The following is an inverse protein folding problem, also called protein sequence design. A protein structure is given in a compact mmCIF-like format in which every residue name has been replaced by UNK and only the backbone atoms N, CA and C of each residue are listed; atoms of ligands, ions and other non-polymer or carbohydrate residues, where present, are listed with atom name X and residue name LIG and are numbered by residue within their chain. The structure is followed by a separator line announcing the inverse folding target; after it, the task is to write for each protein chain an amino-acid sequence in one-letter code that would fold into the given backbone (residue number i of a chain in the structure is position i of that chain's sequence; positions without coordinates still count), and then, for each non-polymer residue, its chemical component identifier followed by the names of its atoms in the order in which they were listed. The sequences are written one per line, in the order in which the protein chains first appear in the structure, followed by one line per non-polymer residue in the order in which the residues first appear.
data_IF_864704117986
#
_entry.id   IF_864704117986
#
_cell.length_a   1.000
_cell.length_b   1.000
_cell.length_c   1.000
_cell.angle_alpha   90.00
_cell.angle_beta   90.00
_cell.angle_gamma   90.00
#
_symmetry.space_group_name_H-M   'P 1'
#
loop_
_entity.id
_entity.type
_entity.pdbx_description
1 polymer ?
#
# COMPACT_ATOMS: atom_id res chain seq x y z
N UNK A 1 -34.81 -64.36 -7.26
CA UNK A 1 -34.88 -63.26 -7.67
C UNK A 1 -34.60 -61.87 -6.58
N UNK A 2 -33.81 -60.55 -6.72
CA UNK A 2 -33.08 -59.57 -6.16
C UNK A 2 -31.75 -59.54 -6.07
N UNK A 3 -31.04 -58.66 -7.09
CA UNK A 3 -29.93 -58.88 -7.01
C UNK A 3 -29.63 -57.40 -6.26
N UNK A 4 -28.79 -57.53 -5.05
CA UNK A 4 -28.88 -55.95 -4.31
C UNK A 4 -27.49 -55.38 -4.90
N UNK A 5 -28.20 -54.14 -5.53
CA UNK A 5 -26.90 -53.77 -5.97
C UNK A 5 -26.33 -52.36 -4.86
N UNK A 6 -25.27 -52.56 -4.32
CA UNK A 6 -24.63 -51.41 -3.56
C UNK A 6 -24.21 -50.22 -3.83
N UNK A 7 -24.83 -49.11 -4.24
CA UNK A 7 -24.24 -48.62 -4.84
C UNK A 7 -23.11 -46.88 -4.01
N UNK A 8 -21.99 -47.62 -3.55
CA UNK A 8 -21.23 -46.60 -2.75
C UNK A 8 -20.65 -45.42 -3.05
N UNK A 9 -21.56 -44.65 -2.58
CA UNK A 9 -21.40 -43.26 -3.23
C UNK A 9 -20.12 -42.44 -2.51
N UNK A 10 -18.87 -42.30 -2.81
CA UNK A 10 -17.81 -42.24 -2.51
C UNK A 10 -17.94 -40.15 -2.21
N UNK A 11 -18.68 -39.66 -1.20
CA UNK A 11 -18.15 -38.56 -0.70
C UNK A 11 -16.69 -37.70 -1.14
N UNK A 12 -16.09 -37.48 -2.37
CA UNK A 12 -14.66 -36.96 -2.20
C UNK A 12 -15.30 -35.70 -1.89
N UNK A 13 -14.52 -35.29 -0.40
CA UNK A 13 -14.65 -34.07 -0.17
C UNK A 13 -13.66 -33.14 -0.27
N UNK A 14 -13.70 -32.44 -0.97
CA UNK A 14 -12.52 -31.38 -1.22
C UNK A 14 -12.00 -31.16 -0.29
N UNK A 15 -10.73 -31.44 0.23
CA UNK A 15 -10.30 -30.76 1.33
C UNK A 15 -10.04 -29.22 0.68
N UNK A 16 -10.22 -28.12 0.99
CA UNK A 16 -9.49 -26.40 0.80
C UNK A 16 -8.57 -27.07 1.79
N UNK A 17 -7.12 -27.14 1.17
CA UNK A 17 -6.01 -26.60 1.87
C UNK A 17 -5.66 -25.46 2.01
N UNK A 18 -5.61 -24.79 2.79
CA UNK A 18 -4.77 -23.49 2.74
C UNK A 18 -4.02 -23.21 2.17
N UNK A 19 -4.11 -21.85 1.43
CA UNK A 19 -2.76 -21.70 0.26
C UNK A 19 -1.26 -21.46 1.32
N UNK A 20 -0.49 -22.52 0.72
CA UNK A 20 1.32 -22.31 1.14
C UNK A 20 1.72 -20.93 0.94
N UNK A 21 1.69 -20.50 2.01
CA UNK A 21 2.66 -19.39 2.51
C UNK A 21 3.59 -18.99 2.67
N UNK A 22 4.74 -18.59 1.48
CA UNK A 22 6.46 -18.69 1.87
C UNK A 22 6.89 -17.09 2.20
N UNK A 23 7.63 -16.83 3.02
CA UNK A 23 8.61 -15.60 2.91
C UNK A 23 9.53 -15.37 1.84
N UNK A 24 9.59 -14.55 1.12
CA UNK A 24 10.67 -14.29 -0.05
C UNK A 24 11.64 -13.72 0.69
N UNK A 25 12.96 -13.99 0.00
CA UNK A 25 14.09 -13.50 1.07
C UNK A 25 14.22 -12.23 0.13
N UNK A 26 14.60 -11.23 1.06
CA UNK A 26 15.27 -9.77 0.76
C UNK A 26 16.60 -9.70 -0.30
N UNK A 27 16.56 -8.63 -1.06
CA UNK A 27 17.54 -8.58 -2.01
C UNK A 27 18.55 -8.87 -1.24
N UNK A 28 20.04 -9.16 -1.94
CA UNK A 28 21.10 -9.43 -1.55
C UNK A 28 21.47 -10.20 0.06
N UNK A 29 20.42 -11.05 -0.05
CA UNK A 29 19.84 -12.18 1.92
C UNK A 29 19.91 -10.97 2.76
N UNK A 30 19.43 -9.93 2.58
CA UNK A 30 19.41 -8.79 3.70
C UNK A 30 18.41 -9.44 4.99
N UNK A 31 18.91 -8.75 5.99
CA UNK A 31 18.20 -9.50 7.42
C UNK A 31 16.64 -9.13 7.12
N UNK A 32 16.66 -7.79 6.93
CA UNK A 32 15.28 -7.09 6.68
C UNK A 32 15.05 -5.88 5.48
N UNK A 33 14.10 -5.62 5.42
CA UNK A 33 13.49 -4.59 4.44
C UNK A 33 12.57 -3.01 5.03
N UNK A 34 13.01 -1.94 4.99
CA UNK A 34 12.93 -1.08 5.50
C UNK A 34 11.88 -0.25 4.77
N UNK A 35 10.80 0.28 4.60
CA UNK A 35 10.08 1.40 3.69
C UNK A 35 9.30 2.52 4.31
N UNK A 36 9.79 3.70 3.82
CA UNK A 36 9.43 5.19 4.80
C UNK A 36 8.08 5.59 3.93
N UNK A 37 6.97 5.52 4.26
CA UNK A 37 5.27 6.04 3.78
C UNK A 37 4.93 7.05 4.32
N UNK A 38 4.48 8.25 3.95
CA UNK A 38 3.94 8.77 4.34
C UNK A 38 2.23 9.25 3.58
N UNK A 39 1.45 9.02 4.39
CA UNK A 39 0.05 9.41 3.79
C UNK A 39 -0.53 11.03 3.94
N UNK A 40 -1.73 10.62 2.82
CA UNK A 40 -2.43 12.53 3.31
C UNK A 40 -2.03 13.40 2.34
N UNK A 41 -0.61 13.45 1.98
CA UNK A 41 -0.04 14.40 1.14
C UNK A 41 0.11 15.83 1.69
N UNK A 42 0.66 15.50 3.02
CA UNK A 42 0.46 16.99 3.80
C UNK A 42 2.00 17.71 3.84
N UNK A 43 1.91 19.55 3.69
CA UNK A 43 3.28 19.91 3.46
C UNK A 43 4.25 19.83 4.32
N UNK A 44 4.26 19.46 5.60
CA UNK A 44 5.54 18.99 6.57
C UNK A 44 6.61 17.56 6.15
N UNK A 45 5.24 17.05 5.59
CA UNK A 45 6.28 15.87 4.48
C UNK A 45 7.01 16.64 3.63
N UNK A 46 6.96 17.60 3.02
CA UNK A 46 7.49 18.47 2.00
C UNK A 46 8.85 18.93 2.53
N UNK A 47 8.36 20.02 3.50
CA UNK A 47 9.53 20.80 4.23
C UNK A 47 10.08 20.40 5.48
N UNK A 48 9.66 19.39 6.01
CA UNK A 48 10.84 18.52 6.89
C UNK A 48 11.23 17.12 6.72
N UNK A 49 10.33 16.49 6.28
CA UNK A 49 11.05 15.34 5.80
C UNK A 49 11.64 14.99 4.53
N UNK A 50 11.21 15.41 3.68
CA UNK A 50 12.19 15.77 2.33
C UNK A 50 13.09 16.00 2.18
N UNK A 51 13.55 17.05 2.94
CA UNK A 51 14.85 17.15 2.97
C UNK A 51 16.10 16.15 3.98
N UNK A 52 15.63 15.39 4.59
CA UNK A 52 15.92 14.73 5.59
C UNK A 52 16.37 13.27 5.20
N UNK A 53 15.22 12.56 3.90
CA UNK A 53 15.44 11.91 3.40
C UNK A 53 16.69 12.38 2.04
N UNK A 54 16.56 13.36 1.47
CA UNK A 54 17.92 13.49 0.44
C UNK A 54 18.67 13.86 0.97
N UNK A 55 19.42 14.41 2.21
CA UNK A 55 20.70 14.14 2.58
C UNK A 55 20.90 12.78 3.03
N UNK A 56 19.93 12.14 3.18
CA UNK A 56 20.87 10.48 3.46
C UNK A 56 20.51 9.45 2.12
N UNK A 57 19.68 9.81 1.02
CA UNK A 57 19.67 9.16 -0.12
C UNK A 57 19.13 7.95 0.25
N UNK A 58 17.70 8.58 0.92
CA UNK A 58 16.55 7.56 1.54
C UNK A 58 15.53 7.59 0.20
N UNK A 59 15.00 6.84 -0.99
CA UNK A 59 13.69 6.70 -1.50
C UNK A 59 12.50 6.55 -0.57
N UNK A 60 11.16 6.92 -0.84
CA UNK A 60 9.81 6.55 -0.25
C UNK A 60 9.10 7.08 -0.69
N UNK A 61 7.13 6.97 -0.54
CA UNK A 61 6.43 6.79 -0.95
C UNK A 61 5.48 7.64 -0.26
N UNK A 62 5.25 8.14 -1.06
CA UNK A 62 4.29 9.67 -0.74
C UNK A 62 2.68 9.23 -1.62
N UNK A 63 1.35 8.86 -0.47
CA UNK A 63 0.29 8.27 -0.78
C UNK A 63 -0.79 9.72 -0.74
N UNK A 64 -0.77 10.21 -1.81
CA UNK A 64 -1.41 11.37 -1.61
C UNK A 64 -2.87 11.65 -1.91
N UNK A 65 -3.74 12.22 -1.29
CA UNK A 65 -5.34 12.75 -1.19
C UNK A 65 -5.30 13.34 -2.60
N UNK A 66 -5.59 12.96 -3.56
CA UNK A 66 -6.41 13.92 -4.83
C UNK A 66 -7.05 15.29 -4.62
N UNK A 67 -7.75 15.00 -3.82
CA UNK A 67 -8.46 16.42 -3.59
C UNK A 67 -8.47 17.38 -2.46
N UNK A 68 -7.22 17.09 -2.03
CA UNK A 68 -6.53 17.75 -1.08
C UNK A 68 -5.19 18.38 -0.96
N UNK A 69 -4.53 18.19 -2.65
CA UNK A 69 -3.63 19.04 -3.25
C UNK A 69 -3.67 20.74 -3.40
N UNK A 70 -2.81 21.01 -2.84
CA UNK A 70 -2.93 22.58 -2.52
C UNK A 70 -3.67 23.32 -1.76
N UNK A 71 -4.71 22.67 -0.69
CA UNK A 71 -5.49 23.08 -0.04
C UNK A 71 -4.85 22.33 1.22
N UNK A 72 -6.24 22.26 2.11
CA UNK A 72 -5.64 21.71 3.71
C UNK A 72 -6.53 19.90 3.97
N UNK A 73 -5.95 19.65 4.89
CA UNK A 73 -6.14 17.92 5.27
C UNK A 73 -6.26 18.20 7.03
N UNK A 74 -7.17 18.06 7.41
CA UNK A 74 -7.55 18.38 9.17
C UNK A 74 -6.80 19.79 9.70
N UNK A 75 -6.64 20.85 9.06
CA UNK A 75 -6.43 22.04 9.55
C UNK A 75 -5.21 22.37 9.54
N UNK A 76 -4.32 21.25 8.22
CA UNK A 76 -3.06 20.96 8.26
C UNK A 76 -2.81 21.52 6.23
N UNK A 77 -2.01 22.04 6.22
CA UNK A 77 -2.11 22.41 4.58
C UNK A 77 -1.06 21.30 3.97
N UNK A 78 -1.83 21.25 2.48
CA UNK A 78 -1.37 19.99 1.85
C UNK A 78 -0.06 20.84 0.60
N UNK A 79 0.48 19.93 -0.06
CA UNK A 79 1.51 20.06 -0.89
C UNK A 79 0.90 20.39 -2.08
N UNK A 80 1.43 21.52 -2.69
CA UNK A 80 0.64 21.55 -3.99
C UNK A 80 1.36 20.57 -5.58
N UNK A 81 0.86 20.55 -6.69
CA UNK A 81 1.28 20.05 -7.65
C UNK A 81 2.43 19.66 -8.11
N UNK A 82 2.81 21.12 -8.28
CA UNK A 82 4.54 21.88 -8.33
C UNK A 82 5.47 20.75 -7.55
N UNK A 83 4.83 20.80 -6.00
CA UNK A 83 5.94 20.08 -4.68
C UNK A 83 5.74 19.03 -5.48
N UNK A 84 4.92 17.81 -5.33
CA UNK A 84 4.46 16.65 -5.74
C UNK A 84 5.42 16.16 -6.93
N UNK A 85 5.44 16.89 -8.02
CA UNK A 85 6.52 16.67 -9.35
C UNK A 85 8.07 16.75 -8.80
N UNK A 86 8.25 17.37 -7.77
CA UNK A 86 9.58 17.48 -7.19
C UNK A 86 9.67 16.26 -6.71
N UNK A 87 9.28 16.31 -6.00
CA UNK A 87 9.31 14.47 -5.24
C UNK A 87 9.12 13.34 -5.88
N UNK A 88 8.58 13.01 -6.38
CA UNK A 88 9.27 12.11 -7.94
C UNK A 88 9.97 12.40 -8.80
N UNK A 89 10.49 13.77 -9.30
CA UNK A 89 11.82 14.23 -10.19
C UNK A 89 12.86 13.40 -9.13
N UNK A 90 12.94 13.98 -7.75
CA UNK A 90 13.99 13.27 -7.23
C UNK A 90 14.17 11.88 -6.58
N UNK A 91 13.18 10.95 -7.30
CA UNK A 91 13.39 9.77 -7.15
C UNK A 91 12.18 9.03 -5.89
N UNK A 92 11.22 9.84 -5.69
CA UNK A 92 10.31 9.06 -4.69
C UNK A 92 9.22 8.89 -5.40
N UNK A 93 8.27 7.76 -4.87
CA UNK A 93 7.28 6.98 -5.89
C UNK A 93 5.96 7.92 -5.40
N UNK A 94 5.16 8.33 -5.92
CA UNK A 94 3.36 9.07 -6.12
C UNK A 94 2.77 7.69 -6.00
N UNK A 95 1.87 7.85 -4.82
CA UNK A 95 0.80 6.79 -4.94
C UNK A 95 -0.60 7.36 -4.52
N UNK A 96 -1.42 6.71 -4.60
CA UNK A 96 -2.95 7.09 -4.47
C UNK A 96 -3.40 6.90 -2.97
N UNK A 97 -3.83 7.66 -2.15
CA UNK A 97 -4.68 7.77 -0.87
C UNK A 97 -6.16 7.91 -1.35
N UNK A 98 -6.35 7.45 -2.11
CA UNK A 98 -7.97 7.97 -2.77
C UNK A 98 -8.11 9.35 -3.21
N UNK A 99 -9.29 10.03 -4.14
CA UNK A 99 -9.88 11.14 -4.33
C UNK A 99 -10.12 11.95 -3.41
N UNK A 100 -10.83 11.31 -2.27
CA UNK A 100 -11.71 11.84 -1.27
C UNK A 100 -11.47 11.45 0.00
N UNK A 101 -10.25 10.49 0.33
CA UNK A 101 -10.36 9.87 1.25
C UNK A 101 -11.55 9.43 2.28
N UNK A 102 -12.34 8.64 1.54
CA UNK A 102 -13.22 8.49 2.25
C UNK A 102 -13.63 6.77 2.60
N UNK A 103 -14.11 7.11 4.02
CA UNK A 103 -14.16 5.71 5.06
C UNK A 103 -15.04 4.75 4.39
N UNK A 104 -14.14 3.35 3.86
CA UNK A 104 -14.40 2.60 3.25
C UNK A 104 -15.50 1.61 4.15
N UNK A 105 -15.62 1.98 5.45
CA UNK A 105 -16.38 1.29 6.27
C UNK A 105 -18.04 1.83 6.22
N UNK A 106 -18.36 2.87 4.97
CA UNK A 106 -19.52 3.71 5.44
C UNK A 106 -20.38 3.21 4.05
N UNK A 107 -21.32 2.71 4.16
CA UNK A 107 -22.31 1.76 3.30
C UNK A 107 -22.44 2.84 2.17
#
# INVERSE_FOLDING_TARGET
MKKLFFILLLAVGQQINAQEVTVARWLGNARAAVSYTFDDGLMDQYTLAFPELQKRGIHATFHIIGSKVGGDHKGTPCMTWEQIRQLHQSGHEISSHGYRHIGLNKP
#
